data_IF_533241231550
#
_entry.id   IF_533241231550
#
_cell.length_a   1.000
_cell.length_b   1.000
_cell.length_c   1.000
_cell.angle_alpha   90.00
_cell.angle_beta   90.00
_cell.angle_gamma   90.00
#
_symmetry.space_group_name_H-M   'P 1'
#
loop_
_entity.id
_entity.type
_entity.pdbx_description
1 polymer ?
#
# COMPACT_ATOMS: atom_id res chain seq x y z
N UNK A 1 -15.17 1.97 -19.66
CA UNK A 1 -16.30 3.18 -19.25
C UNK A 1 -15.42 3.75 -18.62
N UNK A 2 -15.22 4.83 -19.06
CA UNK A 2 -14.42 6.59 -17.96
C UNK A 2 -15.46 6.23 -16.55
N UNK A 3 -14.91 6.48 -15.82
CA UNK A 3 -15.83 6.40 -14.77
C UNK A 3 -16.02 7.99 -14.34
N UNK A 4 -17.56 8.37 -14.49
CA UNK A 4 -18.09 9.61 -14.12
C UNK A 4 -18.58 9.85 -12.78
N UNK A 5 -17.45 9.42 -11.86
CA UNK A 5 -17.77 10.03 -10.36
C UNK A 5 -18.13 11.72 -10.28
N UNK A 6 -19.42 12.32 -9.63
CA UNK A 6 -18.66 13.26 -9.19
C UNK A 6 -18.23 13.54 -7.64
N UNK A 7 -17.30 13.97 -7.52
CA UNK A 7 -16.31 14.36 -6.37
C UNK A 7 -16.76 16.15 -5.63
N UNK A 8 -17.28 16.07 -4.82
CA UNK A 8 -16.97 16.55 -3.57
C UNK A 8 -16.81 16.77 -2.39
N UNK A 9 -15.80 17.65 -2.53
CA UNK A 9 -15.40 17.72 -0.60
C UNK A 9 -15.13 19.13 -0.55
N UNK A 10 -16.17 19.73 1.03
CA UNK A 10 -15.59 20.56 1.69
C UNK A 10 -14.07 20.86 2.29
N UNK A 11 -13.52 21.74 1.87
CA UNK A 11 -11.97 21.47 2.48
C UNK A 11 -12.25 22.34 3.81
N UNK A 12 -11.41 22.66 4.50
CA UNK A 12 -10.84 24.14 5.06
C UNK A 12 -10.07 24.93 4.74
N UNK A 13 -9.53 26.03 5.32
CA UNK A 13 -9.05 27.20 4.43
C UNK A 13 -7.55 26.72 3.72
N UNK A 14 -7.20 25.83 4.61
CA UNK A 14 -5.35 26.00 4.24
C UNK A 14 -5.66 24.67 3.29
N UNK A 15 -6.58 23.67 3.54
CA UNK A 15 -6.44 22.62 2.16
C UNK A 15 -7.23 23.76 1.31
N UNK A 16 -7.94 24.08 0.98
CA UNK A 16 -8.24 24.99 0.08
C UNK A 16 -7.16 25.55 -1.12
N UNK A 17 -6.44 26.61 -0.24
CA UNK A 17 -5.42 27.27 -0.68
C UNK A 17 -4.77 26.50 -1.16
N UNK A 18 -4.09 25.46 -0.72
CA UNK A 18 -3.01 24.16 -1.33
C UNK A 18 -3.58 23.68 -2.76
N UNK A 19 -4.79 23.17 -2.55
CA UNK A 19 -5.94 22.91 -3.63
C UNK A 19 -5.55 23.51 -4.65
N UNK A 20 -5.36 24.95 -4.99
CA UNK A 20 -5.74 26.30 -6.04
C UNK A 20 -4.03 25.85 -6.89
N UNK A 21 -3.39 25.07 -6.67
CA UNK A 21 -1.95 24.59 -7.55
C UNK A 21 -2.06 22.63 -7.65
N UNK A 22 -2.95 21.94 -7.15
CA UNK A 22 -3.37 20.82 -7.10
C UNK A 22 -2.96 19.87 -8.88
N UNK A 23 -2.20 19.13 -8.93
CA UNK A 23 -1.74 18.28 -10.32
C UNK A 23 -2.15 17.25 -9.83
N UNK A 24 -3.88 16.83 -10.45
CA UNK A 24 -4.55 15.55 -11.08
C UNK A 24 -3.14 14.41 -10.90
N UNK A 25 -3.10 13.21 -9.55
CA UNK A 25 -2.28 12.05 -9.80
C UNK A 25 -2.79 10.88 -10.19
N UNK A 26 -4.23 10.50 -9.97
CA UNK A 26 -5.33 9.60 -10.24
C UNK A 26 -6.45 9.20 -9.25
N UNK A 27 -6.83 8.38 -10.42
CA UNK A 27 -8.58 8.14 -10.01
C UNK A 27 -8.30 6.78 -9.55
N UNK A 28 -8.52 6.07 -8.41
CA UNK A 28 -8.82 4.61 -7.37
C UNK A 28 -10.19 4.17 -7.58
N UNK A 29 -10.38 3.17 -7.11
CA UNK A 29 -11.51 2.67 -6.56
C UNK A 29 -12.65 3.37 -5.70
N UNK A 30 -12.17 4.29 -4.82
CA UNK A 30 -12.81 4.67 -4.16
C UNK A 30 -12.74 6.29 -3.68
N UNK A 31 -11.83 6.92 -4.56
CA UNK A 31 -11.06 7.91 -4.38
C UNK A 31 -10.70 8.62 -5.92
N UNK A 32 -9.98 9.94 -6.00
CA UNK A 32 -9.46 10.63 -6.59
C UNK A 32 -7.99 11.34 -5.82
N UNK A 33 -6.94 11.25 -6.54
CA UNK A 33 -6.09 11.85 -5.68
C UNK A 33 -5.49 12.97 -6.75
N UNK A 34 -4.71 13.82 -5.90
CA UNK A 34 -3.97 15.15 -6.30
C UNK A 34 -2.79 15.38 -5.46
N UNK A 35 -1.95 15.68 -6.32
CA UNK A 35 -0.71 16.18 -5.84
C UNK A 35 -0.83 17.58 -5.37
N UNK A 36 -0.34 18.12 -4.04
CA UNK A 36 -0.57 19.58 -3.25
C UNK A 36 1.17 19.98 -3.45
N UNK A 37 1.00 21.32 -3.02
CA UNK A 37 2.70 21.80 -2.55
C UNK A 37 3.36 20.99 -1.17
N UNK A 38 4.38 21.11 -1.22
CA UNK A 38 5.26 20.93 -0.15
C UNK A 38 5.35 18.73 0.08
N UNK A 39 5.53 18.61 -1.19
CA UNK A 39 5.16 17.11 -1.02
C UNK A 39 4.22 16.15 -0.67
N UNK A 40 3.26 17.10 -0.10
CA UNK A 40 1.87 16.62 -0.09
C UNK A 40 0.76 15.64 -1.38
N UNK A 41 -0.65 14.87 -0.61
CA UNK A 41 -1.12 15.06 -1.33
C UNK A 41 -2.38 14.95 -0.92
N UNK A 42 -3.71 15.27 -1.48
CA UNK A 42 -4.99 15.63 -1.19
C UNK A 42 -5.71 14.22 -2.07
N UNK A 43 -6.51 13.14 -1.16
CA UNK A 43 -7.01 11.77 -1.65
C UNK A 43 -8.63 12.29 -1.45
N UNK A 44 -10.01 12.75 -2.21
CA UNK A 44 -10.56 13.39 -2.50
C UNK A 44 -11.44 11.46 -2.47
N UNK A 45 -12.82 11.63 -1.22
CA UNK A 45 -13.51 9.86 -1.43
C UNK A 45 -14.87 10.46 -2.02
N UNK A 46 -15.10 9.32 -2.14
CA UNK A 46 -16.95 9.23 -2.80
C UNK A 46 -17.87 9.05 -1.66
N UNK A 47 -17.31 8.02 -0.51
CA UNK A 47 -17.89 7.95 0.62
C UNK A 47 -17.06 8.31 1.54
N UNK A 48 -17.83 9.05 2.45
CA UNK A 48 -17.31 9.90 3.82
C UNK A 48 -17.14 8.53 4.93
N UNK A 49 -17.54 7.08 4.96
CA UNK A 49 -17.33 6.25 5.58
C UNK A 49 -15.74 5.53 5.08
N UNK A 50 -15.45 5.14 3.66
CA UNK A 50 -14.13 5.07 3.39
C UNK A 50 -12.93 6.00 3.72
N UNK A 51 -13.64 7.62 3.72
CA UNK A 51 -12.38 8.41 4.09
C UNK A 51 -11.95 8.04 5.51
N UNK A 52 -13.04 8.18 6.10
CA UNK A 52 -13.11 8.06 7.93
C UNK A 52 -12.21 6.35 8.21
N UNK A 53 -12.74 5.44 7.75
CA UNK A 53 -12.04 4.42 7.72
C UNK A 53 -10.29 4.29 7.26
N UNK A 54 -9.92 4.75 6.07
CA UNK A 54 -8.94 4.86 5.93
C UNK A 54 -8.23 6.03 6.63
N UNK A 55 -8.72 6.85 7.16
CA UNK A 55 -7.76 8.19 7.40
C UNK A 55 -7.38 7.76 9.32
N UNK A 56 -8.48 7.42 9.60
CA UNK A 56 -8.24 6.68 11.23
C UNK A 56 -7.56 5.27 11.21
N UNK A 57 -6.84 4.46 10.32
CA UNK A 57 -5.92 3.65 10.27
C UNK A 57 -4.55 4.57 9.86
N UNK A 58 -4.81 5.17 9.27
CA UNK A 58 -3.18 5.92 8.76
C UNK A 58 -2.66 7.04 9.89
N UNK A 59 -3.83 7.85 10.49
CA UNK A 59 -3.44 8.25 12.16
C UNK A 59 -2.66 7.20 12.50
N UNK A 60 -3.36 6.37 13.18
CA UNK A 60 -2.67 5.29 14.41
C UNK A 60 -1.12 4.42 13.61
N UNK A 61 -1.32 4.33 12.01
CA UNK A 61 0.43 3.85 12.13
C UNK A 61 1.46 5.11 11.10
N UNK A 62 0.78 6.54 11.55
CA UNK A 62 1.70 7.16 11.49
C UNK A 62 3.02 7.63 11.41
N UNK A 63 3.44 6.92 12.85
CA UNK A 63 4.98 6.73 13.12
C UNK A 63 5.53 5.63 12.12
N UNK A 64 5.00 5.10 11.59
CA UNK A 64 5.61 3.90 10.60
C UNK A 64 6.37 4.83 9.56
N UNK A 65 7.29 4.50 9.41
CA UNK A 65 8.12 4.38 7.71
C UNK A 65 7.34 4.15 6.67
N UNK A 66 6.89 2.87 6.99
CA UNK A 66 6.08 2.45 5.51
C UNK A 66 4.53 2.81 5.22
N UNK A 67 4.10 4.14 6.01
CA UNK A 67 2.47 4.45 5.86
C UNK A 67 2.75 5.97 5.16
N UNK A 68 2.59 6.81 4.68
CA UNK A 68 2.10 8.11 4.40
C UNK A 68 1.40 8.86 5.91
N UNK A 69 2.51 9.56 6.40
CA UNK A 69 1.38 10.90 7.43
C UNK A 69 0.68 11.29 7.31
N UNK A 70 -0.59 11.46 7.73
CA UNK A 70 -1.52 12.82 7.80
C UNK A 70 -1.62 13.52 8.23
N UNK A 71 -1.83 14.30 7.65
CA UNK A 71 -1.94 15.95 7.71
C UNK A 71 -3.25 17.14 8.13
N UNK A 72 -4.11 16.27 7.21
CA UNK A 72 -5.45 17.19 8.10
C UNK A 72 -6.08 15.58 7.15
N UNK A 73 -7.47 15.75 7.81
CA UNK A 73 -8.56 14.74 7.41
C UNK A 73 -9.95 15.34 7.29
N UNK A 74 -11.10 15.68 6.19
CA UNK A 74 -12.17 16.29 6.71
C UNK A 74 -13.17 15.38 6.10
N UNK A 75 -14.38 15.48 6.28
CA UNK A 75 -15.51 14.41 6.03
C UNK A 75 -14.99 12.97 4.86
N UNK A 76 -15.03 14.04 3.52
CA UNK A 76 -14.93 13.41 2.57
C UNK A 76 -13.33 13.83 1.97
N UNK A 77 -12.37 13.76 2.46
CA UNK A 77 -10.84 13.90 1.92
C UNK A 77 -9.92 13.48 3.34
N UNK A 78 -8.64 13.20 2.73
CA UNK A 78 -7.16 13.03 3.67
C UNK A 78 -6.06 13.73 2.64
N UNK A 79 -5.42 15.25 3.71
CA UNK A 79 -4.30 15.28 3.44
C UNK A 79 -3.17 14.62 3.94
N UNK A 80 -2.46 14.00 3.72
CA UNK A 80 -0.99 13.39 3.51
C UNK A 80 -0.09 13.46 2.62
N UNK A 81 1.27 13.06 3.35
CA UNK A 81 2.60 12.55 2.59
C UNK A 81 1.92 12.01 1.28
N UNK A 82 3.06 13.24 0.06
CA UNK A 82 3.06 12.48 -1.33
C UNK A 82 3.99 11.57 -1.19
N UNK A 83 3.44 10.11 -1.89
CA UNK A 83 4.25 8.76 -1.96
C UNK A 83 5.03 9.01 -2.42
N UNK A 84 6.14 8.78 -2.94
CA UNK A 84 7.57 9.47 -4.26
C UNK A 84 7.53 7.32 -4.85
N UNK A 85 8.02 7.47 -5.99
CA UNK A 85 8.12 6.62 -6.71
C UNK A 85 7.24 6.04 -7.36
N UNK A 86 7.50 4.60 -7.84
CA UNK A 86 6.49 3.46 -8.61
C UNK A 86 5.84 2.46 -7.86
N UNK A 87 4.51 2.21 -8.55
CA UNK A 87 4.25 0.73 -7.91
C UNK A 87 4.65 -0.41 -8.38
N UNK A 88 4.73 -1.26 -7.25
CA UNK A 88 6.16 -2.34 -6.80
C UNK A 88 6.25 -2.92 -8.12
N UNK A 89 5.26 -3.34 -8.62
CA UNK A 89 4.90 -3.79 -9.48
C UNK A 89 5.23 -3.86 -11.22
N UNK A 90 5.56 -2.63 -11.35
CA UNK A 90 5.76 -1.45 -12.60
C UNK A 90 7.15 -2.21 -12.51
N UNK A 91 7.62 -1.28 -10.74
CA UNK A 91 8.97 -1.03 -10.88
C UNK A 91 9.93 -2.50 -11.22
N UNK A 92 9.43 -3.33 -10.71
CA UNK A 92 10.06 -4.88 -11.25
C UNK A 92 10.34 -4.91 -12.50
N UNK A 93 8.99 -4.54 -13.15
CA UNK A 93 9.32 -5.34 -14.43
C UNK A 93 10.31 -4.42 -15.58
N UNK A 94 10.65 -3.27 -15.14
CA UNK A 94 11.25 -2.27 -15.29
C UNK A 94 13.21 -2.24 -15.13
N UNK A 95 13.09 -2.09 -13.78
CA UNK A 95 14.41 -2.16 -13.35
C UNK A 95 14.59 -3.65 -12.08
N UNK A 96 14.48 -4.62 -12.44
CA UNK A 96 14.32 -5.71 -11.85
C UNK A 96 13.81 -5.73 -10.15
N UNK A 97 14.62 -7.17 -9.66
CA UNK A 97 14.52 -7.42 -8.09
C UNK A 97 15.93 -7.87 -7.72
N UNK A 98 15.89 -7.02 -6.29
CA UNK A 98 17.28 -7.90 -5.91
C UNK A 98 16.91 -8.14 -4.34
N UNK A 99 17.85 -8.56 -3.55
CA UNK A 99 17.91 -8.81 -1.96
C UNK A 99 17.44 -7.56 -1.11
N UNK A 100 17.62 -6.28 -1.56
CA UNK A 100 17.58 -5.09 -0.71
C UNK A 100 15.54 -4.99 -1.06
N UNK A 101 15.48 -4.94 -1.83
CA UNK A 101 13.99 -5.13 -1.93
C UNK A 101 13.28 -6.19 -1.31
N UNK A 102 13.38 -7.34 -1.61
CA UNK A 102 13.02 -8.75 -0.80
C UNK A 102 13.00 -8.23 1.37
N UNK A 103 14.08 -7.56 1.07
CA UNK A 103 14.07 -7.47 2.89
C UNK A 103 13.50 -6.33 2.98
N UNK A 104 13.42 -5.49 2.42
CA UNK A 104 12.24 -4.18 2.96
C UNK A 104 10.77 -4.47 2.58
N UNK A 105 10.58 -5.29 1.85
CA UNK A 105 9.23 -6.38 1.73
C UNK A 105 8.69 -6.82 2.63
N UNK A 106 9.89 -7.91 3.67
CA UNK A 106 9.87 -8.91 4.71
C UNK A 106 9.71 -8.05 5.16
N UNK A 107 10.67 -6.75 6.07
CA UNK A 107 10.16 -6.10 7.24
C UNK A 107 8.94 -4.94 7.32
N UNK A 108 8.80 -4.58 5.98
CA UNK A 108 7.17 -4.17 5.48
C UNK A 108 6.00 -5.34 6.55
N UNK A 109 6.48 -6.51 6.18
CA UNK A 109 5.52 -7.16 6.85
C UNK A 109 5.59 -7.60 8.47
N UNK A 110 6.58 -7.96 8.71
CA UNK A 110 7.41 -7.34 10.40
C UNK A 110 6.51 -6.10 11.00
N UNK A 111 6.54 -5.35 10.28
CA UNK A 111 6.04 -3.97 10.35
C UNK A 111 4.33 -4.48 10.97
N UNK A 112 3.82 -4.63 9.71
CA UNK A 112 1.99 -5.44 10.24
C UNK A 112 2.23 -6.05 11.29
N UNK A 113 3.06 -6.95 11.33
CA UNK A 113 2.90 -7.40 13.16
C UNK A 113 2.93 -6.37 14.57
N UNK A 114 4.54 -5.66 14.19
CA UNK A 114 4.41 -4.89 15.35
C UNK A 114 3.43 -3.88 15.59
N UNK A 115 2.72 -3.29 14.52
CA UNK A 115 1.36 -2.76 14.29
C UNK A 115 -0.13 -3.09 14.90
N UNK A 116 0.20 -4.98 15.16
CA UNK A 116 -0.65 -5.53 15.84
C UNK A 116 -1.85 -5.17 14.62
N UNK A 117 -1.69 -5.80 13.23
CA UNK A 117 -2.28 -5.69 11.89
C UNK A 117 -2.96 -7.20 12.54
N UNK A 118 -4.28 -7.69 12.12
CA UNK A 118 -4.75 -8.62 11.53
C UNK A 118 -4.80 -9.74 10.36
N UNK A 119 -4.57 -8.85 9.28
CA UNK A 119 -3.69 -8.91 7.74
C UNK A 119 -2.97 -8.54 7.48
N UNK A 120 -1.96 -9.55 7.50
CA UNK A 120 -0.58 -9.15 7.11
C UNK A 120 -0.05 -8.96 5.70
N UNK A 121 -0.79 -8.44 5.29
CA UNK A 121 -0.88 -8.70 3.73
C UNK A 121 -1.10 -7.61 2.93
N UNK A 122 -0.42 -7.45 1.41
CA UNK A 122 -0.54 -5.89 0.71
C UNK A 122 -0.63 -6.18 -0.55
N UNK A 123 -1.12 -5.63 -1.59
CA UNK A 123 -0.65 -5.97 -2.77
C UNK A 123 0.26 -5.17 -3.80
N UNK A 124 1.02 -5.23 -3.99
CA UNK A 124 1.58 -4.63 -4.93
C UNK A 124 1.61 -3.46 -5.77
N UNK A 125 0.43 -3.41 -6.35
CA UNK A 125 -0.41 -1.71 -6.58
C UNK A 125 -0.57 -0.99 -5.55
N UNK A 126 -0.48 -1.83 -3.80
CA UNK A 126 -0.83 -0.68 -2.92
C UNK A 126 0.67 -0.08 -2.18
N UNK A 127 1.69 -1.02 -3.09
CA UNK A 127 3.07 -0.56 -2.43
C UNK A 127 3.31 0.30 -3.35
N UNK A 128 4.25 1.33 -2.94
CA UNK A 128 5.22 2.20 -4.05
C UNK A 128 6.83 2.15 -3.37
N UNK A 129 7.85 1.63 -4.35
CA UNK A 129 9.38 2.27 -4.15
C UNK A 129 9.72 3.11 -4.77
N UNK A 130 11.01 3.56 -4.30
CA UNK A 130 11.71 4.59 -4.65
C UNK A 130 12.80 3.92 -5.44
N UNK A 131 13.79 4.90 -5.74
CA UNK A 131 15.05 4.62 -6.68
C UNK A 131 15.96 3.88 -5.07
N UNK A 132 15.79 4.02 -4.58
CA UNK A 132 16.45 3.60 -3.11
C UNK A 132 16.02 2.91 -2.54
N UNK A 133 15.17 1.28 -2.78
CA UNK A 133 14.25 0.45 -2.53
C UNK A 133 14.07 1.10 -1.32
N UNK A 134 13.43 1.67 -0.56
CA UNK A 134 12.31 2.67 -0.13
C UNK A 134 11.12 2.10 -0.37
N UNK A 135 10.27 1.04 0.88
CA UNK A 135 8.92 1.14 0.25
C UNK A 135 7.78 1.84 1.11
N UNK A 136 6.52 1.85 0.78
CA UNK A 136 5.56 2.63 1.10
C UNK A 136 4.18 1.94 0.97
N UNK A 137 3.28 1.67 1.62
CA UNK A 137 2.28 1.03 1.39
C UNK A 137 1.26 2.84 1.69
N UNK A 138 0.04 2.80 0.76
CA UNK A 138 -0.43 4.05 0.00
C UNK A 138 -1.68 3.79 0.95
N UNK A 139 -2.48 2.18 0.70
CA UNK A 139 -3.92 2.02 0.95
C UNK A 139 -3.84 0.87 2.17
N UNK A 140 -3.52 1.19 3.41
CA UNK A 140 -4.24 -0.34 4.45
C UNK A 140 -5.30 -0.54 4.69
N UNK A 141 -6.03 -0.41 3.51
CA UNK A 141 -7.80 -1.21 4.27
C UNK A 141 -7.99 -2.40 4.68
N UNK A 142 -8.69 -2.34 5.66
CA UNK A 142 -9.22 -3.46 6.51
C UNK A 142 -8.09 -4.44 7.17
N UNK A 143 -6.71 -3.96 7.36
CA UNK A 143 -5.76 -4.41 7.78
C UNK A 143 -5.91 -4.75 9.01
N UNK A 144 -7.08 -3.96 10.11
CA UNK A 144 -7.44 -4.63 11.59
C UNK A 144 -8.98 -5.63 11.30
N UNK A 145 -9.45 -5.66 10.03
CA UNK A 145 -10.84 -6.33 9.78
C UNK A 145 -10.51 -7.64 9.23
N UNK A 146 -9.52 -8.02 8.46
CA UNK A 146 -9.47 -9.50 8.28
C UNK A 146 -8.37 -9.99 8.20
N UNK A 147 -8.62 -11.36 8.77
CA UNK A 147 -7.71 -12.22 9.45
C UNK A 147 -6.81 -12.97 8.10
N UNK A 148 -5.53 -12.53 7.83
CA UNK A 148 -4.62 -13.24 7.39
C UNK A 148 -3.30 -13.00 8.19
N UNK A 149 -2.73 -13.52 7.93
CA UNK A 149 -1.38 -14.42 8.56
C UNK A 149 -0.13 -14.51 7.96
N UNK A 150 -0.28 -14.35 6.41
CA UNK A 150 1.22 -14.07 5.74
C UNK A 150 0.93 -13.50 4.00
N UNK A 151 1.81 -13.11 3.58
CA UNK A 151 1.31 -11.79 2.69
C UNK A 151 1.18 -12.34 1.08
N UNK A 152 0.12 -13.42 1.44
CA UNK A 152 -0.64 -13.92 0.12
C UNK A 152 -0.45 -13.12 -1.43
N UNK A 153 -1.69 -12.09 -0.91
CA UNK A 153 -1.50 -11.04 -1.99
C UNK A 153 -0.19 -10.18 -2.97
N UNK A 154 0.78 -10.18 -1.59
CA UNK A 154 1.90 -9.64 -2.14
C UNK A 154 2.92 -10.46 -3.04
N UNK A 155 2.89 -11.98 -2.30
CA UNK A 155 3.20 -12.91 -3.05
C UNK A 155 2.95 -13.73 -4.50
N UNK A 156 1.36 -13.53 -4.23
CA UNK A 156 0.58 -13.70 -5.62
C UNK A 156 1.03 -12.60 -6.78
N UNK A 157 1.25 -11.23 -6.35
CA UNK A 157 2.08 -10.02 -6.98
C UNK A 157 3.53 -10.61 -7.52
N UNK A 158 3.88 -10.90 -6.75
CA UNK A 158 5.69 -11.28 -7.37
C UNK A 158 5.05 -12.50 -8.21
N UNK A 159 4.83 -13.13 -7.99
CA UNK A 159 4.65 -14.50 -9.07
C UNK A 159 4.39 -14.36 -10.25
N UNK A 160 3.16 -13.33 -10.34
CA UNK A 160 3.05 -12.71 -11.78
C UNK A 160 3.79 -11.57 -12.28
N UNK A 161 5.02 -11.41 -11.43
CA UNK A 161 6.05 -10.57 -12.26
C UNK A 161 7.23 -11.49 -12.22
N UNK A 162 7.24 -12.97 -11.75
CA UNK A 162 8.47 -13.60 -12.13
C UNK A 162 9.52 -13.73 -10.89
N UNK A 163 8.99 -13.29 -10.03
CA UNK A 163 10.05 -13.17 -8.81
C UNK A 163 9.77 -13.67 -7.32
N UNK A 164 8.85 -14.25 -7.36
CA UNK A 164 8.49 -15.34 -6.13
C UNK A 164 9.44 -16.08 -5.60
N UNK A 165 10.02 -16.69 -6.04
CA UNK A 165 11.20 -17.84 -6.10
C UNK A 165 12.23 -17.00 -5.38
N UNK A 166 13.09 -16.24 -6.38
CA UNK A 166 14.27 -15.08 -5.74
C UNK A 166 13.85 -14.31 -4.37
N UNK A 167 12.43 -13.62 -4.38
CA UNK A 167 11.80 -13.06 -2.96
C UNK A 167 12.00 -14.19 -1.61
N UNK A 168 11.55 -15.83 -2.03
CA UNK A 168 11.67 -16.79 -1.34
C UNK A 168 12.99 -17.13 -0.44
N UNK A 169 13.93 -17.45 -1.79
CA UNK A 169 15.57 -17.56 -1.35
C UNK A 169 15.64 -16.12 -0.70
N UNK A 170 15.92 -15.33 -0.95
CA UNK A 170 16.43 -13.92 -0.35
C UNK A 170 15.87 -14.09 1.00
N UNK A 171 14.58 -14.32 1.04
CA UNK A 171 13.96 -14.54 2.66
C UNK A 171 14.92 -15.41 3.30
N UNK A 172 14.70 -16.68 2.88
CA UNK A 172 15.44 -17.95 3.76
C UNK A 172 16.93 -17.54 4.23
N UNK A 173 17.57 -16.10 3.35
CA UNK A 173 18.76 -15.99 3.86
C UNK A 173 18.92 -14.99 5.25
N UNK A 174 17.37 -14.60 5.49
CA UNK A 174 17.02 -13.31 6.87
C UNK A 174 16.39 -14.03 7.62
N UNK A 175 15.11 -14.45 7.60
CA UNK A 175 14.24 -15.73 8.19
C UNK A 175 14.27 -17.42 7.65
N UNK A 176 14.80 -17.77 7.53
CA UNK A 176 14.66 -19.51 7.34
C UNK A 176 13.44 -20.30 7.98
N UNK A 177 12.62 -19.83 8.80
CA UNK A 177 11.80 -20.43 9.42
C UNK A 177 10.36 -19.54 8.59
N UNK A 178 10.29 -18.32 8.67
CA UNK A 178 8.95 -17.26 7.97
C UNK A 178 8.94 -18.00 6.52
N UNK A 179 10.40 -18.15 5.56
CA UNK A 179 10.74 -18.37 4.44
C UNK A 179 9.66 -19.74 3.96
N UNK A 180 9.97 -20.86 5.13
CA UNK A 180 9.45 -22.04 4.70
C UNK A 180 7.48 -22.14 5.01
N UNK A 181 7.78 -21.20 6.46
CA UNK A 181 6.32 -21.17 6.27
C UNK A 181 5.17 -20.33 5.21
N UNK A 182 5.98 -19.21 5.05
CA UNK A 182 5.44 -18.67 3.71
C UNK A 182 4.85 -19.43 2.61
N UNK A 183 6.08 -19.89 2.33
CA UNK A 183 5.83 -20.73 0.48
C UNK A 183 4.83 -21.75 1.10
N UNK A 184 5.24 -22.73 2.14
CA UNK A 184 4.27 -23.94 2.38
C UNK A 184 2.46 -23.56 2.19
N UNK A 185 2.73 -22.40 3.23
CA UNK A 185 1.06 -21.35 3.38
C UNK A 185 0.62 -21.39 1.74
N UNK A 186 2.06 -20.61 0.50
CA UNK A 186 1.34 -19.83 -0.28
C UNK A 186 0.69 -20.91 -1.39
N UNK A 187 1.88 -22.17 -1.35
CA UNK A 187 1.88 -23.80 -1.95
C UNK A 187 0.01 -24.39 -2.15
N UNK A 188 -0.43 -24.21 -0.94
CA UNK A 188 -1.86 -24.84 0.03
C UNK A 188 -2.92 -23.72 -0.21
N UNK A 189 -2.46 -22.28 -0.48
CA UNK A 189 -3.30 -21.06 -1.56
C UNK A 189 -3.44 -21.93 -2.93
N UNK A 190 -2.44 -21.84 -3.47
CA UNK A 190 -2.38 -22.10 -5.09
C UNK A 190 -3.84 -23.72 -5.45
N UNK A 191 -3.04 -24.70 -4.39
CA UNK A 191 -3.96 -26.09 -4.77
C UNK A 191 -5.51 -25.78 -4.01
N UNK A 192 -6.09 -24.62 -3.34
CA UNK A 192 -7.00 -24.16 -3.59
C UNK A 192 -8.02 -23.35 -4.20
N UNK A 193 -7.10 -22.82 -4.34
CA UNK A 193 -7.33 -21.80 -5.99
C UNK A 193 -7.83 -22.36 -7.12
N UNK A 194 -7.39 -23.77 -7.53
CA UNK A 194 -7.79 -24.85 -8.73
C UNK A 194 -8.11 -25.60 -8.64
N UNK A 195 -9.04 -25.70 -7.45
CA UNK A 195 -10.14 -26.58 -7.14
C UNK A 195 -11.87 -25.95 -7.39
N UNK A 196 -11.81 -24.91 -7.33
CA UNK A 196 -12.74 -23.65 -7.85
C UNK A 196 -12.93 -23.28 -9.07
#
# INVERSE_FOLDING_TARGET
MARTYSYSADFDAETEELFKEAVFLGEGHNGIVYELPDNKAVKIFQESKCCKEEGEILKKVSRSKYFPKVYNMGKFYIVRDKVEGHRLDHYIKKKGFNYEIAENLYYLIEEFKRLKFTKLDARCRDIYITRDNKVMVIDPKQCYKRKVNYPRHLMKGLDKVGVLESFLEDIRLVDKKVAREWEKKYKQYLQNDEVE
#
